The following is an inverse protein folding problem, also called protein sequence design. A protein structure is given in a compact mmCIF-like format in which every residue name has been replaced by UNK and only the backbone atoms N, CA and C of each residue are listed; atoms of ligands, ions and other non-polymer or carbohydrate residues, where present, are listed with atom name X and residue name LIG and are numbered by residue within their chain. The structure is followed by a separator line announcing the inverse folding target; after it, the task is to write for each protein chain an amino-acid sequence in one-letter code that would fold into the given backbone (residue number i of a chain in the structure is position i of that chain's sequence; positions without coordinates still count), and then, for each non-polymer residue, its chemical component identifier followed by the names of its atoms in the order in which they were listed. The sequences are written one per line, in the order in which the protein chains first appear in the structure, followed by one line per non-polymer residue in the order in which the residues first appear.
data_IF_780399821987
#
_entry.id   IF_780399821987
#
_cell.length_a   1.000
_cell.length_b   1.000
_cell.length_c   1.000
_cell.angle_alpha   90.00
_cell.angle_beta   90.00
_cell.angle_gamma   90.00
#
_symmetry.space_group_name_H-M   'P 1'
#
loop_
_entity.id
_entity.type
_entity.pdbx_description
1 polymer ?
#
# COMPACT_ATOMS: atom_id res chain seq x y z
N UNK A 1 -10.74 7.54 12.94
CA UNK A 1 -10.33 8.77 11.93
C UNK A 1 -11.07 9.79 11.17
N UNK A 2 -10.10 10.77 10.52
CA UNK A 2 -11.28 11.57 10.07
C UNK A 2 -12.44 11.43 8.97
N UNK A 3 -13.42 11.80 8.58
CA UNK A 3 -14.22 11.44 7.65
C UNK A 3 -13.39 11.48 6.25
N UNK A 4 -12.38 12.42 6.36
CA UNK A 4 -11.73 13.19 4.83
C UNK A 4 -10.86 12.48 5.00
N UNK A 5 -10.48 11.31 5.62
CA UNK A 5 -8.80 10.54 5.60
C UNK A 5 -9.18 9.06 5.91
N UNK A 6 -8.34 8.16 4.52
CA UNK A 6 -8.66 6.83 4.61
C UNK A 6 -7.45 6.29 4.08
N UNK A 7 -6.91 4.99 5.18
CA UNK A 7 -6.29 3.89 5.65
C UNK A 7 -6.64 2.89 5.05
N UNK A 8 -6.08 2.43 3.50
CA UNK A 8 -6.43 1.02 3.25
C UNK A 8 -5.62 0.06 3.03
N UNK A 9 -5.57 -1.24 2.98
CA UNK A 9 -4.42 -1.87 3.42
C UNK A 9 -4.82 -2.95 2.05
N UNK A 10 -3.18 -3.41 1.52
CA UNK A 10 -3.46 -3.71 -0.17
C UNK A 10 -2.59 -4.84 -0.45
N UNK A 11 -2.78 -5.93 -0.53
CA UNK A 11 -1.92 -6.56 -1.06
C UNK A 11 -1.80 -6.62 -2.87
N UNK A 12 -0.17 -6.25 -2.94
CA UNK A 12 0.31 -6.13 -4.57
C UNK A 12 1.32 -6.41 -5.27
N UNK A 13 1.69 -6.98 -6.03
CA UNK A 13 2.88 -7.53 -6.69
C UNK A 13 3.80 -5.79 -6.71
N UNK A 14 5.02 -6.42 -6.33
CA UNK A 14 6.07 -5.08 -6.29
C UNK A 14 7.17 -5.65 -6.90
N UNK A 15 8.58 -5.02 -7.51
CA UNK A 15 9.68 -5.51 -7.82
C UNK A 15 10.58 -5.34 -6.84
N UNK A 16 11.54 -6.64 -6.45
CA UNK A 16 12.65 -6.36 -5.17
C UNK A 16 14.31 -5.88 -6.34
N UNK A 17 15.05 -6.23 -5.48
CA UNK A 17 16.38 -5.25 -5.52
C UNK A 17 16.99 -5.95 -6.85
N UNK A 18 16.38 -7.40 -6.84
CA UNK A 18 16.59 -8.09 -7.96
C UNK A 18 16.11 -8.37 -9.31
N UNK A 19 15.27 -7.67 -9.50
CA UNK A 19 14.12 -7.62 -10.65
C UNK A 19 13.07 -8.55 -10.10
N UNK A 20 12.83 -9.17 -9.05
CA UNK A 20 12.13 -10.51 -8.92
C UNK A 20 10.53 -9.85 -8.25
N UNK A 21 9.43 -10.53 -8.91
CA UNK A 21 8.03 -10.03 -8.79
C UNK A 21 8.02 -10.74 -7.46
N UNK A 22 7.86 -9.99 -6.16
CA UNK A 22 7.35 -10.38 -5.10
C UNK A 22 6.29 -9.68 -4.14
N UNK A 23 5.85 -10.17 -3.55
CA UNK A 23 4.32 -9.80 -2.90
C UNK A 23 4.78 -8.66 -1.92
N UNK A 24 3.74 -7.68 -1.91
CA UNK A 24 4.13 -6.64 -1.13
C UNK A 24 2.97 -5.77 -0.23
N UNK A 25 2.64 -5.73 1.12
CA UNK A 25 1.72 -5.39 1.68
C UNK A 25 1.76 -3.85 1.63
N UNK A 26 0.44 -3.05 1.04
CA UNK A 26 0.77 -1.65 0.77
C UNK A 26 -0.50 -0.55 1.90
N UNK A 27 0.08 0.33 2.32
CA UNK A 27 -0.60 0.71 3.33
C UNK A 27 -0.90 2.46 2.99
N UNK A 28 -1.42 2.78 1.79
CA UNK A 28 -1.59 4.35 1.56
C UNK A 28 -2.53 4.95 2.23
N UNK A 29 -2.13 6.24 2.66
CA UNK A 29 -2.99 6.99 3.45
C UNK A 29 -3.52 8.32 2.57
N UNK A 30 -4.70 8.23 2.19
CA UNK A 30 -5.33 9.18 1.24
C UNK A 30 -6.58 10.48 2.60
N UNK A 31 -6.25 11.28 1.43
CA UNK A 31 -6.93 12.57 2.09
C UNK A 31 -7.79 13.31 1.36
N UNK A 32 -9.43 13.39 1.36
CA UNK A 32 -9.43 14.11 0.62
C UNK A 32 -10.04 15.69 0.62
N UNK A 33 -9.59 16.60 -0.09
CA UNK A 33 -9.55 17.74 -0.11
C UNK A 33 -10.70 18.37 -1.48
N UNK A 34 -10.69 19.72 -1.41
CA UNK A 34 -11.27 20.80 -2.47
C UNK A 34 -11.50 19.75 -3.88
N UNK A 35 -10.05 19.39 -4.35
CA UNK A 35 -9.67 18.79 -6.08
C UNK A 35 -10.16 17.15 -5.94
N UNK A 36 -10.28 16.68 -4.99
CA UNK A 36 -10.11 15.16 -4.77
C UNK A 36 -9.63 14.93 -3.79
N UNK A 37 -9.15 13.51 -4.08
CA UNK A 37 -8.46 12.03 -3.26
C UNK A 37 -6.89 12.59 -3.41
N UNK A 38 -6.30 13.09 -2.46
CA UNK A 38 -4.93 13.19 -2.73
C UNK A 38 -4.70 11.78 -1.53
N UNK A 39 -3.10 11.36 -2.37
CA UNK A 39 -2.13 10.67 -1.58
C UNK A 39 -1.14 11.18 -0.73
N UNK A 40 -1.72 10.74 0.70
CA UNK A 40 -0.11 11.94 1.59
C UNK A 40 1.08 11.06 1.68
N UNK A 41 0.76 9.65 2.03
CA UNK A 41 1.94 8.62 2.03
C UNK A 41 1.47 7.31 2.02
N UNK A 42 2.74 6.64 1.52
CA UNK A 42 2.20 5.54 1.32
C UNK A 42 3.25 4.74 1.43
N UNK A 43 3.20 3.35 2.38
CA UNK A 43 4.60 2.90 2.64
C UNK A 43 4.28 1.35 2.03
N UNK A 44 5.06 0.56 1.93
CA UNK A 44 5.49 -0.68 0.91
C UNK A 44 6.26 -1.74 1.75
N UNK A 45 5.50 -2.85 2.09
CA UNK A 45 6.99 -3.79 2.77
C UNK A 45 6.77 -4.91 2.22
N UNK A 46 7.60 -5.25 1.07
CA UNK A 46 7.60 -6.49 0.49
C UNK A 46 7.86 -7.91 1.02
N UNK A 47 6.98 -8.87 1.03
CA UNK A 47 7.46 -10.23 2.17
C UNK A 47 6.94 -11.22 1.19
N UNK A 48 7.01 -12.43 1.38
CA UNK A 48 7.02 -13.58 1.08
C UNK A 48 6.33 -14.09 1.38
N UNK A 49 4.93 -15.04 0.09
CA UNK A 49 3.96 -15.66 0.97
C UNK A 49 4.64 -16.48 1.76
N UNK A 50 4.61 -16.97 3.21
CA UNK A 50 5.05 -18.50 3.67
C UNK A 50 4.16 -19.53 3.32
N UNK A 51 4.93 -20.64 2.62
CA UNK A 51 4.41 -21.78 2.25
C UNK A 51 3.81 -22.55 2.86
N UNK A 52 3.07 -22.29 3.62
CA UNK A 52 2.41 -22.74 5.27
C UNK A 52 0.72 -22.53 5.18
N UNK A 53 -0.06 -22.94 4.17
CA UNK A 53 -1.41 -23.10 4.44
C UNK A 53 -2.04 -24.42 4.62
#
# INVERSE_FOLDING_TARGET
MSEDAVLAQLRTPSMDRRHQVVQALRSPLWRRNAEGWQLLFHQGTPFTENAAS
#
